data_IF_113270677754
#
_entry.id   IF_113270677754
#
_cell.length_a   1.000
_cell.length_b   1.000
_cell.length_c   1.000
_cell.angle_alpha   90.00
_cell.angle_beta   90.00
_cell.angle_gamma   90.00
#
_symmetry.space_group_name_H-M   'P 1'
#
loop_
_entity.id
_entity.type
_entity.pdbx_description
1 polymer ?
#
# COMPACT_ATOMS: atom_id res chain seq x y z
N UNK A 1 -4.56 4.58 -18.72
CA UNK A 1 -6.00 5.30 -19.62
C UNK A 1 -5.81 5.36 -20.62
N UNK A 2 -6.78 4.65 -21.67
CA UNK A 2 -6.50 4.57 -23.27
C UNK A 2 -6.43 5.55 -23.75
N UNK A 3 -7.47 6.59 -23.39
CA UNK A 3 -7.51 7.23 -24.33
C UNK A 3 -8.00 8.88 -23.11
N UNK A 4 -8.09 10.08 -23.98
CA UNK A 4 -8.22 10.85 -22.54
C UNK A 4 -10.15 11.08 -22.66
N UNK A 5 -10.31 11.33 -21.06
CA UNK A 5 -11.88 11.46 -21.43
C UNK A 5 -12.40 12.42 -22.09
N UNK A 6 -13.41 12.38 -22.79
CA UNK A 6 -14.24 13.48 -23.55
C UNK A 6 -15.55 13.81 -23.58
N UNK A 7 -16.12 12.71 -22.64
CA UNK A 7 -17.80 13.20 -22.09
C UNK A 7 -17.45 12.91 -20.78
N UNK A 8 -18.72 13.53 -20.27
CA UNK A 8 -19.18 13.66 -18.88
C UNK A 8 -19.75 12.60 -18.77
N UNK A 9 -19.95 12.20 -17.21
CA UNK A 9 -20.80 10.89 -17.00
C UNK A 9 -21.96 11.55 -16.47
N UNK A 10 -22.63 12.69 -16.49
CA UNK A 10 -24.06 12.86 -16.33
C UNK A 10 -25.34 13.09 -17.53
N UNK A 11 -26.34 12.71 -17.61
CA UNK A 11 -27.39 12.74 -18.45
C UNK A 11 -27.90 14.26 -18.77
N UNK A 12 -27.34 15.19 -17.43
CA UNK A 12 -28.02 16.38 -17.66
C UNK A 12 -26.99 17.18 -17.90
N UNK A 13 -27.33 18.15 -18.89
CA UNK A 13 -26.51 19.50 -19.67
C UNK A 13 -25.68 18.90 -20.53
N UNK A 14 -25.53 17.34 -21.11
CA UNK A 14 -24.37 16.61 -21.44
C UNK A 14 -23.43 16.94 -22.20
N UNK A 15 -24.11 17.84 -22.98
CA UNK A 15 -23.09 18.71 -24.50
C UNK A 15 -22.17 19.75 -23.77
N UNK A 16 -22.87 20.74 -22.86
CA UNK A 16 -22.14 21.65 -21.70
C UNK A 16 -21.27 20.90 -21.33
N UNK A 17 -21.22 19.63 -20.64
CA UNK A 17 -20.02 19.03 -19.59
C UNK A 17 -19.70 18.48 -20.47
N UNK A 18 -19.39 17.90 -21.30
CA UNK A 18 -18.63 17.47 -22.48
C UNK A 18 -17.67 18.46 -22.69
N UNK A 19 -18.22 19.37 -23.03
CA UNK A 19 -17.54 21.05 -23.45
C UNK A 19 -16.38 21.18 -22.32
N UNK A 20 -16.71 21.38 -21.11
CA UNK A 20 -15.92 21.36 -19.88
C UNK A 20 -15.01 20.16 -19.86
N UNK A 21 -15.36 19.11 -19.70
CA UNK A 21 -14.32 18.05 -19.74
C UNK A 21 -13.16 18.06 -21.12
N UNK A 22 -13.24 18.45 -22.32
CA UNK A 22 -12.56 18.48 -23.28
C UNK A 22 -12.05 19.64 -22.62
N UNK A 23 -11.88 20.66 -22.60
CA UNK A 23 -11.34 22.07 -21.97
C UNK A 23 -10.12 21.65 -20.80
N UNK A 24 -10.83 20.93 -20.15
CA UNK A 24 -10.30 20.72 -18.84
C UNK A 24 -8.70 19.58 -19.18
N UNK A 25 -9.19 18.51 -20.42
CA UNK A 25 -8.18 17.89 -20.63
C UNK A 25 -7.24 18.73 -21.78
N UNK A 26 -7.52 19.68 -21.95
CA UNK A 26 -6.59 20.61 -23.06
C UNK A 26 -5.75 21.13 -22.08
N UNK A 27 -6.10 21.75 -21.18
CA UNK A 27 -5.24 22.60 -20.06
C UNK A 27 -4.18 20.96 -19.52
N UNK A 28 -5.10 20.19 -19.22
CA UNK A 28 -4.00 19.04 -18.59
C UNK A 28 -2.90 18.95 -19.43
N UNK A 29 -2.84 18.63 -20.87
CA UNK A 29 -1.97 18.56 -21.77
C UNK A 29 -1.27 19.20 -21.79
N UNK A 30 -1.25 20.50 -21.59
CA UNK A 30 -0.25 21.81 -21.43
C UNK A 30 0.61 21.83 -20.49
N UNK A 31 0.31 20.71 -19.40
CA UNK A 31 0.95 20.88 -17.95
C UNK A 31 1.63 19.76 -18.46
N UNK A 32 2.83 20.74 -18.64
CA UNK A 32 4.58 19.51 -18.99
C UNK A 32 4.73 18.74 -17.66
N UNK A 33 5.31 17.73 -18.13
CA UNK A 33 5.63 16.39 -17.11
C UNK A 33 4.47 16.10 -15.99
N UNK A 34 3.40 16.50 -15.94
CA UNK A 34 2.55 16.48 -15.08
C UNK A 34 1.13 15.22 -15.01
N UNK A 35 0.91 15.35 -16.52
CA UNK A 35 -0.13 14.16 -17.12
C UNK A 35 0.78 13.27 -18.18
N UNK A 36 0.39 12.21 -17.68
CA UNK A 36 1.26 11.32 -18.64
C UNK A 36 0.13 10.40 -19.06
N UNK A 37 -0.34 10.25 -20.14
CA UNK A 37 -1.12 9.19 -20.69
C UNK A 37 -0.40 7.64 -21.06
N UNK A 38 -0.59 7.06 -19.97
CA UNK A 38 -0.52 5.45 -20.60
C UNK A 38 -1.10 4.17 -20.54
N UNK A 39 -0.71 3.26 -21.98
CA UNK A 39 -1.54 2.44 -21.74
C UNK A 39 -1.95 1.58 -20.86
N UNK A 40 -2.69 0.61 -20.60
CA UNK A 40 -2.87 -0.62 -20.21
C UNK A 40 -2.50 -1.48 -20.93
N UNK A 41 -1.71 -2.37 -19.73
CA UNK A 41 -1.58 -3.48 -20.15
C UNK A 41 -1.93 -4.96 -20.34
N UNK A 42 -1.85 -5.16 -21.30
CA UNK A 42 -2.60 -6.87 -21.77
C UNK A 42 -2.27 -8.00 -20.79
N UNK A 43 -1.21 -7.80 -20.29
CA UNK A 43 -0.94 -9.09 -19.72
C UNK A 43 0.20 -8.29 -18.28
N UNK A 44 0.76 -9.12 -17.56
CA UNK A 44 1.89 -8.86 -16.40
C UNK A 44 1.52 -6.98 -16.03
N UNK A 45 0.79 -6.54 -15.23
CA UNK A 45 0.29 -5.34 -14.52
C UNK A 45 1.91 -5.26 -13.91
N UNK A 46 2.10 -5.97 -12.93
CA UNK A 46 3.44 -5.57 -11.97
C UNK A 46 4.57 -5.12 -12.48
N UNK A 47 4.84 -5.98 -13.75
CA UNK A 47 6.08 -5.51 -14.57
C UNK A 47 5.76 -4.08 -15.31
N UNK A 48 4.40 -4.30 -15.73
CA UNK A 48 4.48 -2.87 -16.15
C UNK A 48 4.40 -1.62 -15.43
N UNK A 49 3.69 -1.71 -14.26
CA UNK A 49 3.75 -0.86 -13.39
C UNK A 49 4.66 -0.31 -12.56
N UNK A 50 6.13 -1.63 -12.41
CA UNK A 50 6.92 -1.34 -12.33
C UNK A 50 8.42 -0.64 -13.57
N UNK A 51 8.02 -1.00 -14.97
CA UNK A 51 8.45 0.15 -15.74
C UNK A 51 7.93 1.53 -16.02
N UNK A 52 6.58 1.49 -15.28
CA UNK A 52 6.27 2.57 -15.41
C UNK A 52 7.04 3.49 -13.94
N UNK A 53 7.11 2.85 -12.94
CA UNK A 53 7.99 3.68 -12.07
C UNK A 53 9.34 4.25 -12.19
N UNK A 54 9.68 3.51 -12.93
CA UNK A 54 10.96 3.93 -13.48
C UNK A 54 11.09 4.37 -14.41
N UNK A 55 10.20 4.58 -15.52
CA UNK A 55 10.54 5.75 -16.81
C UNK A 55 10.42 7.26 -16.14
N UNK A 56 9.23 7.06 -15.35
CA UNK A 56 8.95 8.32 -14.70
C UNK A 56 9.31 8.54 -12.90
N UNK A 57 10.32 7.67 -12.64
CA UNK A 57 10.91 8.32 -11.43
C UNK A 57 10.08 8.40 -10.33
N UNK A 58 9.11 7.25 -10.44
CA UNK A 58 7.85 7.07 -9.24
C UNK A 58 8.56 6.47 -8.00
N UNK A 59 9.10 6.91 -7.14
CA UNK A 59 9.28 6.55 -5.80
C UNK A 59 8.10 6.06 -5.16
N UNK A 60 8.08 4.49 -5.05
CA UNK A 60 7.08 4.18 -3.84
C UNK A 60 6.98 4.38 -2.61
N UNK A 61 6.20 4.28 -1.54
CA UNK A 61 6.37 4.70 -0.29
C UNK A 61 6.67 3.73 0.50
N UNK A 62 6.16 2.08 -0.33
CA UNK A 62 6.92 1.32 1.02
C UNK A 62 6.71 0.20 -1.00
N UNK A 63 7.39 -0.92 -0.94
CA UNK A 63 7.62 -2.63 -1.77
C UNK A 63 7.61 -3.21 -1.09
N UNK A 64 6.42 -4.08 -1.69
CA UNK A 64 6.45 -6.33 -1.06
C UNK A 64 7.49 -6.47 -2.13
N UNK A 65 8.07 -7.22 -1.27
CA UNK A 65 9.45 -8.19 -2.11
C UNK A 65 8.43 -9.39 -2.67
N UNK A 66 7.36 -9.98 -2.49
CA UNK A 66 6.99 -11.06 -2.79
C UNK A 66 5.18 -11.00 -2.99
N UNK A 67 4.63 -9.62 -4.08
CA UNK A 67 3.41 -10.00 -3.88
C UNK A 67 2.72 -11.17 -3.97
N UNK A 68 1.26 -11.10 -3.18
CA UNK A 68 0.45 -11.52 -3.39
C UNK A 68 -1.30 -11.20 -3.14
N UNK A 69 -1.97 -12.04 -4.44
CA UNK A 69 -3.31 -11.35 -4.71
C UNK A 69 -3.59 -11.51 -3.32
N UNK A 70 -3.93 -11.81 -2.30
CA UNK A 70 -4.77 -11.75 -1.32
C UNK A 70 -4.25 -10.89 -0.11
N UNK A 71 -3.42 -10.61 -0.54
CA UNK A 71 -2.66 -9.35 0.59
C UNK A 71 -2.45 -7.66 0.19
N UNK A 72 -3.72 -7.34 0.62
CA UNK A 72 -4.01 -6.21 0.17
C UNK A 72 -3.59 -5.02 1.56
N UNK A 73 -3.45 -3.95 0.98
CA UNK A 73 -2.51 -3.08 1.37
C UNK A 73 -3.30 -1.62 1.53
N UNK A 74 -3.32 -0.27 2.66
CA UNK A 74 -3.55 1.00 2.38
C UNK A 74 -2.46 1.85 3.16
N UNK A 75 -2.77 3.08 2.76
CA UNK A 75 -1.62 4.29 3.19
C UNK A 75 -2.67 5.09 3.61
N UNK A 76 -2.76 5.81 4.99
CA UNK A 76 -3.13 6.84 5.56
C UNK A 76 -2.18 7.35 5.86
N UNK A 77 -2.48 9.02 5.93
CA UNK A 77 -1.49 9.90 6.30
C UNK A 77 -2.49 10.90 7.30
N UNK A 78 -2.05 10.62 8.54
CA UNK A 78 -2.50 11.64 10.22
C UNK A 78 -2.23 12.98 9.53
N UNK A 79 -2.95 13.62 10.90
CA UNK A 79 -3.17 14.94 11.22
C UNK A 79 -1.70 15.79 11.33
N UNK A 80 -0.89 14.91 12.28
CA UNK A 80 0.54 15.02 12.53
C UNK A 80 1.78 14.49 12.10
N UNK A 81 1.24 14.11 10.67
CA UNK A 81 2.40 13.35 9.24
C UNK A 81 2.37 12.51 10.20
N UNK A 82 1.68 11.75 10.64
CA UNK A 82 1.90 10.33 11.23
C UNK A 82 1.81 9.50 9.36
N UNK A 83 2.72 8.56 9.22
CA UNK A 83 2.30 7.81 8.00
C UNK A 83 1.55 6.31 8.77
N UNK A 84 0.58 5.72 8.35
CA UNK A 84 0.00 4.58 8.40
C UNK A 84 -0.33 3.76 7.41
N UNK A 85 0.47 2.13 7.48
CA UNK A 85 0.02 1.44 6.43
C UNK A 85 -0.67 0.05 7.46
N UNK A 86 -1.74 0.11 6.49
CA UNK A 86 -2.06 -0.97 6.97
C UNK A 86 -2.75 -2.40 6.23
N UNK A 87 -2.22 -3.30 6.57
CA UNK A 87 -2.10 -4.54 5.49
C UNK A 87 -3.28 -5.51 6.30
N UNK A 88 -4.03 -6.53 5.04
CA UNK A 88 -4.73 -7.09 5.37
C UNK A 88 -4.50 -8.72 4.72
N UNK A 89 -4.35 -10.19 5.01
CA UNK A 89 -3.74 -11.03 4.17
C UNK A 89 -5.40 -11.71 4.10
N UNK A 90 -5.53 -11.82 3.17
CA UNK A 90 -7.40 -12.57 3.09
C UNK A 90 -7.45 -13.75 2.47
N UNK A 91 -6.37 -15.14 2.70
CA UNK A 91 -6.39 -16.07 2.35
C UNK A 91 -6.32 -16.85 3.97
N UNK A 92 -7.33 -17.85 3.90
CA UNK A 92 -7.86 -18.59 4.64
C UNK A 92 -6.85 -19.59 5.42
N UNK A 93 -5.93 -20.10 4.91
CA UNK A 93 -5.41 -21.33 4.78
C UNK A 93 -3.85 -21.35 4.76
N UNK A 94 -3.50 -20.89 4.42
CA UNK A 94 -1.48 -20.45 3.86
C UNK A 94 -1.58 -19.05 4.44
N UNK A 95 -0.39 -19.12 5.20
CA UNK A 95 0.56 -18.23 5.69
C UNK A 95 1.12 -17.39 3.89
N UNK A 96 1.56 -16.23 4.31
CA UNK A 96 2.74 -15.64 3.60
C UNK A 96 3.69 -14.76 4.19
N UNK A 97 5.03 -15.22 3.83
CA UNK A 97 5.84 -14.63 4.22
C UNK A 97 6.80 -13.93 3.43
N UNK A 98 6.63 -12.42 3.70
CA UNK A 98 7.15 -11.50 2.37
C UNK A 98 8.21 -10.38 3.62
N UNK A 99 9.51 -9.45 2.51
CA UNK A 99 9.58 -8.84 3.05
C UNK A 99 9.00 -7.52 2.69
N UNK A 100 9.29 -6.44 3.58
CA UNK A 100 8.40 -4.81 3.30
C UNK A 100 9.32 -3.95 3.50
N UNK A 101 9.75 -2.93 2.53
CA UNK A 101 10.65 -2.23 2.42
C UNK A 101 10.26 -0.70 2.20
N UNK A 102 10.35 -0.03 3.16
CA UNK A 102 9.96 1.39 3.16
C UNK A 102 10.52 2.44 2.54
N UNK A 103 10.48 3.35 2.12
CA UNK A 103 11.31 4.89 1.37
C UNK A 103 11.66 5.51 2.29
N UNK A 104 12.70 6.51 2.10
CA UNK A 104 13.03 6.97 3.06
C UNK A 104 12.08 7.98 3.52
N UNK A 105 11.32 8.67 2.70
CA UNK A 105 10.40 9.75 2.80
C UNK A 105 9.82 9.67 3.97
N UNK A 106 9.05 8.15 4.18
CA UNK A 106 8.63 7.87 5.08
C UNK A 106 9.28 7.66 6.72
N UNK A 107 10.46 6.58 6.66
CA UNK A 107 11.21 6.54 7.76
C UNK A 107 12.12 7.62 8.58
N UNK A 108 12.20 8.77 7.47
CA UNK A 108 13.08 10.25 7.65
C UNK A 108 12.23 11.09 9.20
N UNK A 109 13.34 10.58 9.87
CA UNK A 109 12.99 11.23 11.41
C UNK A 109 11.77 10.96 11.64
N UNK A 110 11.38 9.41 11.67
CA UNK A 110 9.97 8.77 12.56
C UNK A 110 10.64 7.49 13.11
N UNK A 111 9.72 7.02 14.14
CA UNK A 111 10.12 5.23 14.81
C UNK A 111 8.73 5.04 13.73
N UNK A 112 9.40 3.52 13.61
CA UNK A 112 8.24 2.69 12.91
C UNK A 112 7.65 2.12 14.33
N UNK A 113 6.34 1.59 14.42
CA UNK A 113 6.25 0.87 15.25
C UNK A 113 4.70 -0.24 14.30
N UNK A 114 4.37 -1.29 15.02
CA UNK A 114 3.67 -2.55 14.79
C UNK A 114 2.42 -1.65 16.26
N UNK A 115 1.37 -1.67 15.61
CA UNK A 115 0.36 -1.62 16.42
C UNK A 115 -0.48 -3.15 16.17
N UNK A 116 -0.67 -3.17 18.10
CA UNK A 116 -1.71 -4.31 18.41
C UNK A 116 -3.18 -3.72 18.17
N UNK A 117 -3.86 -4.75 17.24
CA UNK A 117 -5.40 -3.32 17.20
C UNK A 117 -6.38 -4.21 18.03
N UNK A 118 -6.27 -5.25 18.50
CA UNK A 118 -7.06 -5.80 19.90
C UNK A 118 -6.86 -4.85 21.18
N UNK A 119 -5.64 -4.67 21.14
CA UNK A 119 -4.98 -4.22 23.00
C UNK A 119 -4.38 -2.53 22.54
N UNK A 120 -4.63 -2.36 21.68
CA UNK A 120 -3.97 -0.71 21.11
C UNK A 120 -2.46 -0.92 21.53
N UNK A 121 -1.75 -1.67 21.86
CA UNK A 121 -0.48 -1.40 22.41
C UNK A 121 0.54 -1.70 20.98
N UNK A 122 1.83 -0.93 21.67
CA UNK A 122 2.61 -0.68 19.84
C UNK A 122 4.01 -0.70 20.52
N UNK A 123 4.78 -1.77 19.81
CA UNK A 123 5.88 -2.41 19.64
C UNK A 123 6.71 -1.80 18.45
N UNK A 124 8.40 -1.38 18.58
CA UNK A 124 9.29 -0.96 18.09
C UNK A 124 9.44 -1.88 16.73
N UNK A 125 9.28 -1.28 15.60
CA UNK A 125 9.24 -2.01 14.39
C UNK A 125 10.43 -2.22 13.95
N UNK A 126 11.23 -3.83 14.10
CA UNK A 126 12.75 -3.94 13.69
C UNK A 126 13.13 -3.40 12.52
N UNK A 127 13.47 -2.63 11.60
CA UNK A 127 13.95 -1.98 10.52
C UNK A 127 15.57 -2.53 10.19
N UNK A 128 15.84 -3.15 9.34
CA UNK A 128 16.55 -3.10 8.97
C UNK A 128 18.15 -1.93 8.77
N UNK A 129 18.92 -2.10 7.90
CA UNK A 129 19.80 -0.28 7.81
C UNK A 129 19.00 -0.13 6.07
N UNK A 130 18.21 -1.42 5.22
CA UNK A 130 17.46 -0.89 3.94
C UNK A 130 16.06 -0.43 4.50
N UNK A 131 15.52 0.09 5.45
CA UNK A 131 14.24 0.30 6.12
C UNK A 131 13.48 -0.70 5.53
N UNK A 132 13.47 -1.84 5.80
CA UNK A 132 12.73 -3.20 5.72
C UNK A 132 12.93 -4.23 6.91
N UNK A 133 11.54 -4.69 6.60
CA UNK A 133 11.90 -5.99 7.64
C UNK A 133 11.17 -7.58 6.87
N UNK A 134 10.84 -8.48 7.50
CA UNK A 134 10.07 -9.75 6.99
C UNK A 134 9.20 -9.81 7.96
N UNK A 135 8.03 -10.18 7.41
CA UNK A 135 7.27 -10.71 7.82
C UNK A 135 6.26 -11.54 7.42
N UNK A 136 5.40 -12.04 8.51
CA UNK A 136 5.22 -13.60 8.14
C UNK A 136 3.73 -13.44 8.77
N UNK A 137 2.72 -13.53 7.61
CA UNK A 137 1.65 -13.15 7.61
C UNK A 137 0.73 -14.56 7.79
N UNK A 138 0.28 -14.76 9.09
CA UNK A 138 -0.89 -15.93 9.25
C UNK A 138 -2.25 -16.10 8.55
N UNK A 139 -2.78 -17.07 8.16
CA UNK A 139 -4.11 -17.48 7.10
C UNK A 139 -5.17 -15.84 8.01
N UNK A 140 -5.82 -15.43 6.94
CA UNK A 140 -6.82 -14.21 7.73
C UNK A 140 -6.04 -13.05 8.48
N UNK A 141 -5.03 -12.82 8.45
CA UNK A 141 -3.82 -11.90 9.31
C UNK A 141 -3.73 -10.51 8.61
N UNK A 142 -3.59 -9.48 9.98
CA UNK A 142 -3.83 -8.44 9.69
C UNK A 142 -2.78 -7.10 10.13
N UNK A 143 -1.87 -6.70 9.94
CA UNK A 143 -0.42 -5.67 10.32
C UNK A 143 -0.59 -4.33 10.39
N UNK A 144 -0.94 -3.49 11.42
CA UNK A 144 -0.96 -2.16 11.49
C UNK A 144 0.31 -1.43 11.39
N UNK A 145 0.95 -0.89 10.54
CA UNK A 145 2.32 0.22 10.58
C UNK A 145 2.15 1.70 11.21
N UNK A 146 2.59 1.98 11.47
CA UNK A 146 2.49 3.27 11.82
C UNK A 146 3.84 3.78 12.10
N UNK A 147 4.05 5.23 11.33
CA UNK A 147 5.34 5.75 11.56
C UNK A 147 5.08 6.92 11.99
N UNK A 148 5.86 7.64 13.27
CA UNK A 148 5.27 8.79 14.46
C UNK A 148 6.95 9.27 14.54
N UNK A 149 6.64 10.41 15.27
CA UNK A 149 7.59 11.01 15.92
C UNK A 149 8.03 10.29 17.23
N UNK A 150 7.37 9.28 17.83
CA UNK A 150 7.33 9.13 19.65
C UNK A 150 8.52 8.47 19.35
N UNK A 151 8.95 7.99 20.52
CA UNK A 151 10.67 7.25 20.36
C UNK A 151 10.27 6.06 21.73
N UNK A 152 9.31 6.11 22.41
CA UNK A 152 9.04 5.32 23.69
C UNK A 152 8.20 4.27 23.60
N UNK A 153 8.64 2.86 23.68
CA UNK A 153 7.99 1.29 23.64
C UNK A 153 8.45 0.45 23.46
N UNK A 154 8.21 -0.55 23.38
CA UNK A 154 8.62 -2.22 23.56
C UNK A 154 9.14 -2.05 21.83
N UNK A 155 10.29 -3.58 22.29
CA UNK A 155 10.65 -4.14 20.84
C UNK A 155 9.53 -4.93 20.61
N UNK A 156 9.25 -4.87 19.03
CA UNK A 156 8.50 -6.19 18.25
C UNK A 156 8.79 -7.36 18.81
N UNK A 157 7.83 -8.53 19.46
CA UNK A 157 8.38 -9.67 18.88
C UNK A 157 7.66 -10.40 18.39
N UNK A 158 7.44 -11.04 16.88
CA UNK A 158 7.13 -11.43 16.16
C UNK A 158 6.49 -12.87 17.01
N UNK A 159 5.39 -13.06 16.52
CA UNK A 159 4.98 -14.36 17.35
C UNK A 159 4.60 -15.35 15.95
N UNK A 160 5.48 -16.23 16.71
CA UNK A 160 5.79 -17.54 15.49
C UNK A 160 4.48 -18.19 14.85
N UNK A 161 3.88 -17.92 13.87
CA UNK A 161 2.77 -18.47 12.95
C UNK A 161 3.27 -19.91 13.51
N UNK A 162 2.90 -20.50 14.21
CA UNK A 162 3.17 -22.44 14.60
C UNK A 162 1.76 -22.78 13.65
N UNK A 163 1.81 -23.47 12.07
CA UNK A 163 0.68 -24.29 12.06
C UNK A 163 0.12 -25.71 13.05
N UNK A 164 0.78 -25.86 14.27
CA UNK A 164 0.91 -26.72 14.74
C UNK A 164 -0.32 -26.54 16.21
N UNK A 165 -0.70 -25.08 16.38
CA UNK A 165 -1.27 -24.86 17.29
C UNK A 165 -3.03 -24.88 17.09
N UNK A 166 -3.52 -25.18 16.16
CA UNK A 166 -4.86 -24.87 15.46
C UNK A 166 -5.04 -26.70 16.12
N UNK A 167 -6.09 -26.76 16.84
CA UNK A 167 -6.45 -27.64 17.45
C UNK A 167 -7.99 -27.34 16.97
N UNK A 168 -8.41 -28.72 15.82
CA UNK A 168 -9.86 -29.02 15.04
C UNK A 168 -10.80 -29.12 16.45
N UNK A 169 -11.27 -27.48 16.86
CA UNK A 169 -12.39 -27.90 17.64
C UNK A 169 -13.61 -28.71 16.78
N UNK A 170 -13.59 -29.04 15.22
CA UNK A 170 -15.11 -29.30 14.71
C UNK A 170 -15.36 -30.90 15.17
N UNK A 171 -15.07 -31.76 16.73
CA UNK A 171 -15.11 -32.98 16.64
C UNK A 171 -15.81 -32.93 18.23
N UNK A 172 -16.51 -31.64 18.63
CA UNK A 172 -17.90 -31.53 19.59
C UNK A 172 -18.84 -31.61 19.34
#
# INVERSE_FOLDING_TARGET
IEAYPHKSVGLKDHDKHDKEVQEWVEKMKQMDGRFILLHKPEKDFVGWYQGVQKDYGLTPYMTIEKPDPYLMQNRYQGDNKEEMFFFSYAHRYNSHQTRISFSNEVVKGRQGWVWDLETGERYRLPLDAANSFLFDFGPADSLLIVFDKQKRGNDYKPHPVSGEDLKDLSSD
#
